data_IF_818149028063
#
_entry.id   IF_818149028063
#
_cell.length_a   1.000
_cell.length_b   1.000
_cell.length_c   1.000
_cell.angle_alpha   90.00
_cell.angle_beta   90.00
_cell.angle_gamma   90.00
#
_symmetry.space_group_name_H-M   'P 1'
#
loop_
_entity.id
_entity.type
_entity.pdbx_description
1 polymer ?
#
# COMPACT_ATOMS: atom_id res chain seq x y z
N UNK A 1 19.86 29.54 11.57
CA UNK A 1 18.39 29.93 11.01
C UNK A 1 17.31 29.79 11.74
N UNK A 2 16.82 30.67 11.96
CA UNK A 2 15.59 30.16 12.78
C UNK A 2 14.26 30.10 11.56
N UNK A 3 13.48 28.66 11.39
CA UNK A 3 12.90 28.35 11.06
C UNK A 3 11.69 29.02 11.08
N UNK A 4 10.68 29.94 10.13
CA UNK A 4 8.99 30.20 10.84
C UNK A 4 8.02 28.69 10.75
N UNK A 5 8.81 27.96 10.54
CA UNK A 5 7.66 26.73 10.39
C UNK A 5 8.37 24.82 11.12
N UNK A 6 7.18 24.27 11.60
CA UNK A 6 8.21 22.82 12.03
C UNK A 6 8.79 22.50 11.05
N UNK A 7 10.25 22.50 10.76
CA UNK A 7 11.12 21.33 10.27
C UNK A 7 10.94 19.93 10.32
N UNK A 8 10.02 19.10 11.04
CA UNK A 8 9.77 17.98 11.15
C UNK A 8 8.18 17.84 10.36
N UNK A 9 7.57 18.24 10.44
CA UNK A 9 6.22 18.66 9.68
C UNK A 9 6.77 18.80 8.25
N UNK A 10 7.29 19.43 7.53
CA UNK A 10 7.94 19.97 6.55
C UNK A 10 8.72 18.16 5.81
N UNK A 11 9.76 18.02 6.88
CA UNK A 11 10.35 16.82 6.48
C UNK A 11 8.66 15.00 6.38
N UNK A 12 8.25 15.19 6.64
CA UNK A 12 7.07 14.25 6.98
C UNK A 12 6.41 14.32 5.40
N UNK A 13 5.99 15.84 5.35
CA UNK A 13 5.28 15.93 3.99
C UNK A 13 5.63 15.73 3.04
N UNK A 14 6.97 16.34 2.87
CA UNK A 14 7.69 16.42 1.24
C UNK A 14 8.27 14.70 1.09
N UNK A 15 8.19 13.77 2.43
CA UNK A 15 8.75 12.69 2.32
C UNK A 15 7.38 11.70 2.05
N UNK A 16 6.47 11.84 2.00
CA UNK A 16 4.22 11.11 1.82
C UNK A 16 4.31 11.85 0.14
N UNK A 17 4.88 13.15 -0.27
CA UNK A 17 4.14 13.46 -1.45
C UNK A 17 5.67 13.20 -2.32
N UNK A 18 6.55 12.46 -1.77
CA UNK A 18 7.54 11.66 -2.86
C UNK A 18 7.04 10.50 -2.64
N UNK A 19 7.13 9.59 -1.67
CA UNK A 19 6.43 8.32 -1.92
C UNK A 19 4.73 8.17 -3.32
N UNK A 20 3.77 9.63 -2.64
CA UNK A 20 2.88 9.52 -3.68
C UNK A 20 3.32 9.63 -5.03
N UNK A 21 4.37 10.72 -5.35
CA UNK A 21 4.84 10.80 -6.59
C UNK A 21 5.65 9.81 -7.19
N UNK A 22 6.62 8.64 -6.43
CA UNK A 22 7.08 7.58 -6.85
C UNK A 22 5.53 6.13 -6.92
N UNK A 23 5.10 6.11 -6.18
CA UNK A 23 3.92 5.13 -6.74
C UNK A 23 3.22 5.61 -7.73
N UNK A 24 2.98 6.63 -8.12
CA UNK A 24 1.89 7.53 -9.56
C UNK A 24 2.60 6.91 -10.18
N UNK A 25 3.71 7.18 -10.22
CA UNK A 25 5.10 7.04 -11.67
C UNK A 25 5.02 5.36 -11.83
N UNK A 26 5.20 4.39 -11.05
CA UNK A 26 5.51 3.36 -11.11
C UNK A 26 4.14 2.54 -11.16
N UNK A 27 3.55 2.71 -11.20
CA UNK A 27 2.01 2.40 -10.62
C UNK A 27 1.62 2.57 -12.43
N UNK A 28 1.37 3.69 -12.95
CA UNK A 28 1.30 3.96 -14.61
C UNK A 28 2.23 3.30 -15.63
N UNK A 29 3.31 3.01 -14.78
CA UNK A 29 4.51 2.00 -15.53
C UNK A 29 4.00 0.71 -15.85
N UNK A 30 3.61 0.18 -14.74
CA UNK A 30 3.29 -1.34 -14.57
C UNK A 30 1.67 -1.45 -15.57
N UNK A 31 0.76 -0.52 -15.34
CA UNK A 31 -0.68 -0.63 -16.42
C UNK A 31 -0.80 -0.35 -17.46
N UNK A 32 0.42 0.22 -17.84
CA UNK A 32 0.98 0.29 -19.32
C UNK A 32 1.53 -0.87 -20.15
N UNK A 33 1.86 -1.68 -19.05
CA UNK A 33 2.72 -2.73 -19.27
C UNK A 33 1.77 -4.31 -19.30
N UNK A 34 0.56 -3.61 -18.73
CA UNK A 34 -0.66 -4.94 -18.57
C UNK A 34 -0.95 -4.56 -19.82
N UNK A 35 -1.84 -3.37 -19.68
CA UNK A 35 -2.29 -3.29 -21.08
C UNK A 35 -1.70 -3.08 -22.87
N UNK A 36 -0.58 -3.46 -22.53
CA UNK A 36 0.29 -4.25 -23.97
C UNK A 36 0.34 -5.60 -23.59
N UNK A 37 0.76 -6.36 -22.81
CA UNK A 37 0.58 -7.63 -22.76
C UNK A 37 -0.68 -8.22 -23.32
N UNK A 38 -1.98 -7.75 -22.69
CA UNK A 38 -3.36 -8.01 -23.16
C UNK A 38 -3.64 -7.52 -24.75
N UNK A 39 -3.05 -6.73 -25.18
CA UNK A 39 -3.02 -6.04 -26.51
C UNK A 39 -2.51 -7.11 -27.41
N UNK A 40 -1.12 -7.72 -26.96
CA UNK A 40 -0.92 -8.95 -27.60
C UNK A 40 -1.42 -10.13 -27.54
N UNK A 41 -1.80 -10.37 -26.44
CA UNK A 41 -2.66 -11.53 -26.12
C UNK A 41 -3.57 -11.62 -27.19
N UNK A 42 -4.94 -10.61 -27.15
CA UNK A 42 -5.84 -10.39 -28.10
C UNK A 42 -5.41 -10.55 -29.80
N UNK A 43 -4.09 -9.38 -30.11
CA UNK A 43 -3.82 -9.82 -31.03
C UNK A 43 -2.98 -10.83 -32.00
N UNK A 44 -2.55 -11.97 -31.12
CA UNK A 44 -2.30 -13.41 -30.87
C UNK A 44 -3.69 -14.20 -31.67
N UNK A 45 -4.65 -13.99 -30.85
CA UNK A 45 -5.72 -15.12 -30.33
C UNK A 45 -6.77 -14.44 -31.99
N UNK A 46 -6.36 -13.26 -32.57
CA UNK A 46 -7.32 -13.02 -33.54
C UNK A 46 -6.32 -13.46 -34.98
N UNK A 47 -4.82 -14.33 -34.86
CA UNK A 47 -3.90 -14.55 -35.91
C UNK A 47 -3.99 -15.84 -36.15
N UNK A 48 -4.38 -15.81 -37.30
CA UNK A 48 -4.21 -17.75 -37.94
C UNK A 48 -3.22 -17.89 -38.26
N UNK A 49 -2.16 -17.61 -37.44
CA UNK A 49 -0.51 -17.79 -37.75
C UNK A 49 -0.48 -18.17 -36.18
N UNK A 50 0.24 -20.02 -36.41
CA UNK A 50 0.66 -20.18 -34.97
C UNK A 50 1.87 -20.02 -34.95
N UNK A 51 2.20 -19.53 -33.81
CA UNK A 51 4.04 -19.31 -33.51
C UNK A 51 4.36 -20.32 -32.02
N UNK A 52 4.80 -21.25 -32.28
CA UNK A 52 5.19 -21.82 -31.65
C UNK A 52 6.05 -23.26 -32.14
N UNK A 53 6.02 -24.31 -31.32
CA UNK A 53 7.42 -25.96 -31.77
C UNK A 53 5.97 -26.77 -31.40
N UNK A 54 6.27 -27.53 -32.09
CA UNK A 54 5.51 -29.26 -32.10
C UNK A 54 6.68 -30.00 -31.90
N UNK A 55 6.50 -31.43 -31.35
CA UNK A 55 7.41 -32.62 -31.57
C UNK A 55 6.94 -33.51 -32.81
N UNK A 56 7.89 -34.64 -32.83
CA UNK A 56 7.58 -35.59 -34.01
C UNK A 56 5.80 -35.79 -34.32
N UNK A 57 5.60 -35.86 -32.60
CA UNK A 57 4.38 -36.65 -32.74
C UNK A 57 2.89 -35.82 -32.75
N UNK A 58 3.41 -34.01 -32.86
CA UNK A 58 2.49 -33.05 -33.41
C UNK A 58 1.88 -32.37 -31.54
N UNK A 59 2.74 -33.16 -30.91
CA UNK A 59 1.80 -32.59 -29.55
C UNK A 59 2.97 -30.71 -29.23
N UNK A 60 1.87 -30.00 -29.00
CA UNK A 60 2.66 -28.26 -28.78
C UNK A 60 3.49 -28.72 -27.67
N UNK A 61 4.72 -28.21 -27.84
CA UNK A 61 6.17 -28.14 -26.66
C UNK A 61 5.92 -26.68 -26.26
N UNK A 62 5.98 -25.62 -27.25
CA UNK A 62 5.39 -24.18 -26.51
C UNK A 62 4.64 -23.66 -27.95
N UNK A 63 3.79 -22.42 -27.06
CA UNK A 63 3.17 -21.44 -28.10
C UNK A 63 3.32 -20.22 -27.44
N UNK A 64 3.35 -19.13 -28.24
CA UNK A 64 3.21 -18.06 -27.97
C UNK A 64 2.28 -17.22 -26.97
N UNK A 65 0.85 -17.89 -27.17
CA UNK A 65 0.05 -17.68 -26.49
C UNK A 65 0.24 -17.46 -24.80
N UNK A 66 0.76 -19.31 -24.73
CA UNK A 66 1.45 -19.66 -23.32
C UNK A 66 2.16 -18.25 -22.92
N UNK A 67 3.41 -18.25 -23.43
CA UNK A 67 4.16 -17.36 -23.07
C UNK A 67 3.48 -15.84 -22.88
N UNK A 68 2.35 -15.50 -23.45
CA UNK A 68 1.61 -13.71 -23.22
C UNK A 68 1.26 -14.15 -22.25
N UNK A 69 0.23 -15.55 -21.61
CA UNK A 69 -0.21 -15.63 -20.29
C UNK A 69 0.68 -15.44 -19.11
N UNK A 70 1.64 -16.22 -19.30
CA UNK A 70 2.74 -15.99 -18.13
C UNK A 70 3.41 -14.54 -18.49
N UNK A 71 3.37 -13.60 -19.09
CA UNK A 71 3.91 -12.48 -18.99
C UNK A 71 3.06 -11.46 -18.35
N UNK A 72 1.56 -12.12 -18.94
CA UNK A 72 0.39 -11.21 -17.90
C UNK A 72 0.12 -11.38 -16.59
N UNK A 73 0.06 -12.48 -16.32
CA UNK A 73 0.50 -12.82 -14.90
C UNK A 73 1.63 -12.18 -13.87
N UNK A 74 2.76 -12.19 -15.04
CA UNK A 74 3.94 -11.27 -14.03
C UNK A 74 3.86 -9.51 -13.80
N UNK A 75 2.89 -9.50 -14.55
CA UNK A 75 3.15 -8.35 -14.81
C UNK A 75 1.95 -7.50 -13.96
N UNK A 76 0.84 -8.58 -13.64
CA UNK A 76 0.06 -8.12 -12.77
C UNK A 76 0.26 -8.60 -11.22
N UNK A 77 1.10 -9.90 -10.98
CA UNK A 77 1.74 -9.81 -9.66
C UNK A 77 2.85 -8.80 -9.28
N UNK A 78 3.14 -7.98 -10.21
CA UNK A 78 4.68 -6.70 -9.88
C UNK A 78 3.52 -5.70 -9.64
N UNK A 79 2.36 -5.16 -10.13
CA UNK A 79 1.72 -4.38 -9.89
C UNK A 79 1.13 -4.69 -8.31
N UNK A 80 0.64 -6.05 -8.01
CA UNK A 80 0.19 -6.23 -6.77
C UNK A 80 1.46 -5.89 -5.68
N UNK A 81 2.65 -6.40 -5.91
CA UNK A 81 3.94 -6.19 -5.37
C UNK A 81 4.12 -4.87 -4.80
N UNK A 82 4.00 -3.85 -5.82
CA UNK A 82 4.34 -2.96 -5.92
C UNK A 82 3.28 -1.91 -4.90
N UNK A 83 1.88 -2.57 -4.91
CA UNK A 83 1.02 -1.76 -4.04
C UNK A 83 1.28 -2.20 -2.38
N UNK A 84 1.74 -3.30 -2.36
CA UNK A 84 2.07 -3.95 -1.37
C UNK A 84 3.56 -3.30 -0.56
N UNK A 85 4.25 -3.27 -1.07
CA UNK A 85 5.63 -2.47 -0.88
C UNK A 85 5.45 -0.95 -0.63
N UNK A 86 4.31 0.04 -1.69
CA UNK A 86 4.17 1.28 -1.24
C UNK A 86 3.09 1.64 0.22
N UNK A 87 2.15 0.19 0.52
CA UNK A 87 1.74 0.18 1.90
C UNK A 87 2.44 0.23 3.19
N UNK A 88 3.87 -0.77 3.10
CA UNK A 88 4.62 -0.74 3.94
C UNK A 88 5.40 0.35 4.17
N UNK A 89 5.94 0.95 2.70
CA UNK A 89 6.81 1.97 3.14
C UNK A 89 5.77 3.33 3.63
N UNK A 90 4.97 3.77 3.22
CA UNK A 90 3.75 4.70 4.24
C UNK A 90 3.87 4.26 5.47
N UNK A 91 3.18 3.41 5.76
CA UNK A 91 2.99 2.96 7.09
C UNK A 91 4.49 3.57 7.91
N UNK A 92 5.99 3.08 7.73
CA UNK A 92 7.22 2.17 7.58
C UNK A 92 7.53 4.61 8.18
N UNK A 93 7.04 5.22 7.05
CA UNK A 93 7.22 6.60 7.10
C UNK A 93 6.89 7.40 8.22
N UNK A 94 5.18 6.96 8.57
CA UNK A 94 4.49 7.28 9.43
C UNK A 94 5.31 6.80 10.85
N UNK A 95 5.90 5.86 11.03
CA UNK A 95 5.91 5.14 12.39
C UNK A 95 7.23 6.09 12.57
N UNK A 96 8.36 6.42 11.56
CA UNK A 96 9.73 6.94 11.78
C UNK A 96 9.58 8.43 12.09
N UNK A 97 8.71 8.79 11.36
CA UNK A 97 8.28 10.44 11.81
C UNK A 97 7.70 10.49 13.39
N UNK A 98 6.73 9.65 13.26
CA UNK A 98 5.90 9.91 15.00
C UNK A 98 6.87 9.53 16.31
N UNK A 99 8.10 8.32 15.60
CA UNK A 99 9.20 8.31 16.46
C UNK A 99 10.08 9.57 16.94
N UNK A 100 10.42 9.98 15.48
CA UNK A 100 11.50 11.09 15.90
C UNK A 100 10.46 12.43 16.63
N UNK A 101 9.27 12.49 16.45
CA UNK A 101 8.65 13.67 16.66
C UNK A 101 8.33 13.32 18.44
N UNK A 102 7.85 12.00 18.89
CA UNK A 102 7.29 11.70 20.64
C UNK A 102 8.74 11.35 20.84
N UNK A 103 9.96 11.51 20.65
CA UNK A 103 11.27 10.69 21.21
C UNK A 103 11.18 9.58 21.75
N UNK A 104 10.24 8.70 20.79
CA UNK A 104 10.31 7.21 21.24
C UNK A 104 11.63 6.54 20.72
N UNK A 105 11.47 5.18 21.67
CA UNK A 105 12.44 3.71 21.43
C UNK A 105 11.94 3.68 20.04
N UNK A 106 12.68 2.13 19.58
CA UNK A 106 12.57 1.41 18.79
C UNK A 106 11.41 0.58 19.08
N UNK A 107 11.31 0.17 20.35
CA UNK A 107 10.21 -1.37 21.06
C UNK A 107 8.39 -0.67 21.19
N UNK A 108 8.51 0.79 21.15
CA UNK A 108 7.43 1.90 21.44
C UNK A 108 5.77 0.83 20.52
N UNK A 109 5.36 0.26 21.10
CA UNK A 109 4.20 -0.24 20.13
C UNK A 109 3.10 0.82 19.75
N UNK A 110 2.54 0.01 18.26
CA UNK A 110 1.36 1.02 17.64
C UNK A 110 0.70 1.89 18.58
N UNK A 111 -0.07 1.17 19.91
CA UNK A 111 -1.14 2.08 20.68
C UNK A 111 -0.28 2.99 21.59
N UNK A 112 0.98 2.96 21.65
CA UNK A 112 2.03 4.02 22.49
C UNK A 112 2.75 5.07 21.50
N UNK A 113 2.92 4.79 20.15
CA UNK A 113 3.11 5.85 19.43
C UNK A 113 1.66 7.32 18.88
N UNK A 114 0.18 6.71 18.77
CA UNK A 114 -0.70 7.23 18.51
C UNK A 114 -0.64 7.76 20.15
N UNK A 115 -0.96 7.10 21.28
CA UNK A 115 -0.98 8.08 22.55
C UNK A 115 0.17 9.05 22.80
N UNK A 116 1.28 8.62 22.40
CA UNK A 116 2.60 9.73 22.60
C UNK A 116 2.27 11.06 21.40
N UNK A 117 2.05 11.10 20.03
CA UNK A 117 1.85 11.70 19.06
C UNK A 117 0.31 12.95 19.81
N UNK A 118 -0.86 12.37 20.48
CA UNK A 118 -1.71 12.67 20.82
C UNK A 118 -1.26 13.99 21.40
N UNK A 119 -0.08 13.59 22.94
CA UNK A 119 0.14 14.48 23.28
C UNK A 119 1.01 15.56 23.05
N UNK A 120 1.25 15.09 21.59
CA UNK A 120 2.19 16.53 21.25
C UNK A 120 1.50 17.07 20.32
N UNK A 121 -0.20 17.06 20.49
CA UNK A 121 -0.94 17.79 19.49
C UNK A 121 -0.95 17.09 17.75
N UNK A 122 -0.76 15.65 17.82
CA UNK A 122 -0.99 15.42 16.72
C UNK A 122 -1.93 14.60 16.83
N UNK A 123 -3.35 14.32 15.96
CA UNK A 123 -4.78 13.87 15.86
C UNK A 123 -4.30 12.77 16.24
N UNK A 124 -5.38 11.37 16.84
CA UNK A 124 -5.77 10.37 16.44
C UNK A 124 -6.30 10.19 15.15
N UNK A 125 -5.96 9.26 14.13
CA UNK A 125 -7.10 9.29 12.96
C UNK A 125 -7.96 7.62 13.86
N UNK A 126 -8.87 7.49 13.49
CA UNK A 126 -9.36 6.19 13.71
C UNK A 126 -8.72 5.06 13.19
N UNK A 127 -8.86 5.64 11.82
CA UNK A 127 -8.59 4.44 10.23
C UNK A 127 -7.24 4.14 10.56
N UNK A 128 -6.10 5.02 10.77
CA UNK A 128 -4.74 4.63 11.12
C UNK A 128 -4.57 2.83 11.79
N UNK A 129 -5.75 2.53 12.65
CA UNK A 129 -5.86 1.16 12.73
C UNK A 129 -5.98 0.10 11.95
N UNK A 130 -6.37 1.00 10.19
CA UNK A 130 -6.50 -0.26 9.28
C UNK A 130 -5.62 0.05 8.65
N UNK A 131 -4.66 0.44 8.57
CA UNK A 131 -3.41 0.88 7.86
C UNK A 131 -2.59 0.22 8.61
N UNK A 132 -2.69 0.20 10.44
CA UNK A 132 -1.63 -0.72 10.67
C UNK A 132 -1.53 -2.16 11.00
N UNK A 133 -2.57 -2.54 10.68
CA UNK A 133 -3.42 -3.95 11.01
C UNK A 133 -2.67 -4.44 9.17
N UNK A 134 -3.61 -3.86 8.30
CA UNK A 134 -2.78 -4.00 6.71
C UNK A 134 -1.00 -4.52 6.83
N UNK A 135 -0.74 -3.09 7.19
CA UNK A 135 1.41 -3.39 7.09
C UNK A 135 1.23 -4.73 8.02
N UNK A 136 0.92 -4.69 9.14
CA UNK A 136 1.43 -6.24 9.77
C UNK A 136 1.09 -7.38 9.18
N UNK A 137 -0.41 -7.14 8.30
CA UNK A 137 -0.56 -8.78 7.97
C UNK A 137 0.19 -9.24 6.69
N UNK A 138 0.50 -7.91 5.56
CA UNK A 138 1.43 -8.04 4.62
C UNK A 138 2.92 -8.40 4.73
N UNK A 139 3.48 -8.01 6.17
CA UNK A 139 4.96 -8.42 7.06
C UNK A 139 4.45 -9.34 7.53
N UNK A 140 3.88 -9.95 7.78
CA UNK A 140 4.02 -11.33 8.77
C UNK A 140 3.33 -12.44 8.36
N UNK A 141 2.17 -11.78 7.65
CA UNK A 141 1.42 -13.24 6.81
C UNK A 141 0.26 -13.88 7.90
N UNK A 142 0.22 -12.77 9.29
CA UNK A 142 -0.03 -13.48 10.36
C UNK A 142 -2.21 -13.47 10.47
N UNK A 143 -2.28 -14.22 10.91
CA UNK A 143 -3.91 -15.00 10.96
C UNK A 143 -4.68 -13.61 12.36
N UNK A 144 -3.36 -13.69 13.11
CA UNK A 144 -3.94 -12.88 13.89
C UNK A 144 -4.05 -11.13 13.64
N UNK A 145 -3.60 -11.14 12.91
CA UNK A 145 -3.32 -9.44 11.94
C UNK A 145 -4.29 -9.43 10.99
N UNK A 146 -4.34 -10.64 10.12
CA UNK A 146 -5.18 -10.64 9.32
C UNK A 146 -6.41 -10.63 9.76
N UNK A 147 -7.10 -11.70 10.73
CA UNK A 147 -8.33 -11.47 10.69
C UNK A 147 -8.73 -10.38 11.28
N UNK A 148 -8.05 -9.74 11.97
CA UNK A 148 -8.53 -8.41 12.47
C UNK A 148 -8.76 -6.98 11.45
N UNK A 149 -7.72 -7.76 10.57
CA UNK A 149 -7.60 -6.38 9.17
C UNK A 149 -9.10 -6.89 8.52
N UNK A 150 -9.37 -8.39 8.48
CA UNK A 150 -10.52 -8.46 7.81
C UNK A 150 -12.09 -7.99 8.12
N UNK A 151 -12.09 -7.46 9.91
CA UNK A 151 -13.41 -6.96 10.38
C UNK A 151 -13.26 -5.12 10.08
N UNK A 152 -11.69 -4.97 9.88
CA UNK A 152 -11.73 -3.53 10.14
C UNK A 152 -11.98 -2.76 8.81
N UNK A 153 -11.77 -3.61 7.69
CA UNK A 153 -11.22 -3.42 5.87
C UNK A 153 -11.90 -4.56 5.16
N UNK A 154 -12.97 -5.23 4.90
CA UNK A 154 -13.27 -6.29 4.60
C UNK A 154 -12.98 -5.46 3.24
N UNK A 155 -13.37 -4.81 2.40
CA UNK A 155 -13.33 -4.95 1.12
C UNK A 155 -12.28 -5.24 -0.01
N UNK A 156 -10.79 -5.12 1.42
CA UNK A 156 -9.34 -5.69 0.46
C UNK A 156 -9.10 -7.28 0.46
N UNK A 157 -10.69 -7.94 0.34
CA UNK A 157 -10.59 -9.14 0.48
C UNK A 157 -11.14 -9.42 -0.39
N UNK A 158 -11.55 -10.64 -1.39
CA UNK A 158 -12.47 -10.98 -2.78
C UNK A 158 -13.67 -11.21 -1.79
N UNK A 159 -14.71 -11.28 -2.35
CA UNK A 159 -16.13 -11.33 -1.55
C UNK A 159 -16.47 -13.08 -1.25
N UNK A 160 -15.74 -13.81 -2.50
CA UNK A 160 -15.44 -15.10 -1.31
C UNK A 160 -14.98 -15.34 -0.15
N UNK A 161 -14.01 -14.94 0.13
CA UNK A 161 -13.06 -14.82 1.22
C UNK A 161 -13.26 -15.20 2.32
N UNK A 162 -12.60 -16.15 2.60
CA UNK A 162 -13.03 -16.61 4.12
C UNK A 162 -12.10 -16.48 4.94
N UNK A 163 -12.23 -15.85 6.11
CA UNK A 163 -10.59 -16.44 7.42
C UNK A 163 -10.43 -17.56 7.68
N UNK A 164 -9.64 -18.33 7.87
CA UNK A 164 -9.36 -19.63 8.41
C UNK A 164 -8.22 -19.20 8.99
N UNK A 165 -7.62 -20.37 10.09
CA UNK A 165 -6.51 -20.39 10.63
C UNK A 165 -5.17 -20.71 9.93
N UNK A 166 -5.47 -21.01 8.59
CA UNK A 166 -3.84 -21.51 7.55
C UNK A 166 -4.17 -20.42 6.21
N UNK A 167 -5.00 -19.50 6.60
CA UNK A 167 -5.18 -19.00 5.46
C UNK A 167 -4.15 -17.91 4.89
N UNK A 168 -3.71 -17.87 3.65
CA UNK A 168 -2.53 -16.94 2.92
C UNK A 168 -2.88 -15.95 2.88
N UNK A 169 -2.54 -15.08 4.04
CA UNK A 169 -3.44 -14.02 4.25
C UNK A 169 -2.55 -12.93 3.37
N UNK A 170 -1.71 -12.92 2.87
CA UNK A 170 -0.86 -12.13 2.18
C UNK A 170 -1.30 -12.24 0.76
N UNK A 171 -1.83 -13.29 0.32
CA UNK A 171 -2.17 -13.50 -1.04
C UNK A 171 -4.02 -13.42 -1.39
N UNK A 172 -4.58 -13.05 0.39
CA UNK A 172 -6.08 -12.85 0.32
C UNK A 172 -6.20 -11.28 -0.17
N UNK A 173 -5.00 -10.62 -0.05
CA UNK A 173 -5.29 -9.43 0.06
C UNK A 173 -5.04 -8.75 -1.24
N UNK A 174 -6.01 -8.03 -1.76
CA UNK A 174 -6.33 -7.51 -3.32
C UNK A 174 -6.00 -6.31 -2.95
N UNK A 175 -5.42 -5.24 -3.32
CA UNK A 175 -5.02 -3.56 -3.00
C UNK A 175 -5.48 -3.14 -4.87
N UNK A 176 -6.16 -2.21 -4.91
CA UNK A 176 -6.74 -1.16 -5.92
C UNK A 176 -6.22 0.38 -5.60
N UNK A 177 -5.79 0.79 -6.65
CA UNK A 177 -4.95 2.33 -6.81
C UNK A 177 -5.85 3.02 -5.84
N UNK A 178 -7.14 3.24 -5.54
CA UNK A 178 -8.10 3.55 -4.83
C UNK A 178 -8.02 3.31 -2.93
N UNK A 179 -7.27 2.00 -2.93
CA UNK A 179 -6.78 1.86 -1.38
C UNK A 179 -5.47 2.22 -1.65
N UNK A 180 -4.79 2.20 -1.81
CA UNK A 180 -3.63 3.18 -1.51
C UNK A 180 -3.53 4.58 -1.70
N UNK A 181 -4.60 5.14 -2.34
CA UNK A 181 -4.58 6.55 -2.04
C UNK A 181 -5.32 6.89 -0.88
N UNK A 182 -6.25 5.96 -0.26
CA UNK A 182 -7.20 5.73 0.76
C UNK A 182 -5.65 5.87 2.41
N UNK A 183 -5.16 5.05 1.83
CA UNK A 183 -3.55 4.52 2.42
C UNK A 183 -2.85 6.24 2.97
N UNK A 184 -2.88 6.51 1.37
CA UNK A 184 -1.81 8.10 1.50
C UNK A 184 -2.71 9.39 2.46
N UNK A 185 -4.02 8.76 2.40
CA UNK A 185 -5.07 9.70 2.84
C UNK A 185 -4.72 9.56 4.38
N UNK A 186 -4.98 8.74 5.12
CA UNK A 186 -5.17 7.95 6.47
C UNK A 186 -3.54 8.41 7.03
N UNK A 187 -2.45 8.06 6.43
CA UNK A 187 -0.52 8.72 6.85
C UNK A 187 -1.11 9.80 7.24
N UNK A 188 -0.98 10.82 5.78
CA UNK A 188 -0.99 12.39 5.83
C UNK A 188 -1.81 12.75 6.88
N UNK A 189 -2.76 12.33 6.97
CA UNK A 189 -4.20 12.99 8.23
C UNK A 189 -3.25 12.87 10.01
N UNK A 190 -2.71 11.39 9.89
CA UNK A 190 -2.35 10.83 11.11
C UNK A 190 -0.77 11.32 11.55
N UNK A 191 -0.01 12.04 10.92
CA UNK A 191 1.56 12.67 10.48
C UNK A 191 1.15 13.85 10.86
N UNK A 192 2.40 14.47 11.50
CA UNK A 192 3.23 15.80 11.78
C UNK A 192 2.63 16.79 10.69
N UNK A 193 2.03 18.07 10.68
CA UNK A 193 1.97 19.36 9.77
C UNK A 193 2.97 19.77 10.06
N UNK A 194 3.39 20.49 8.97
CA UNK A 194 3.63 21.85 8.59
C UNK A 194 3.30 23.19 9.17
N UNK A 195 3.36 23.83 10.66
CA UNK A 195 2.70 24.71 11.02
C UNK A 195 3.71 25.94 11.19
N UNK A 196 3.02 26.93 11.51
CA UNK A 196 3.86 28.47 11.79
C UNK A 196 4.41 28.01 12.82
N UNK A 197 5.64 28.79 13.09
CA UNK A 197 5.96 28.48 14.66
C UNK A 197 5.54 29.77 15.29
N UNK A 198 4.74 29.54 16.37
CA UNK A 198 3.95 30.34 17.63
C UNK A 198 2.62 30.62 17.33
N UNK A 199 1.86 29.67 16.71
CA UNK A 199 0.34 29.24 16.87
C UNK A 199 0.29 27.56 17.67
N UNK A 200 -0.41 27.89 18.90
CA UNK A 200 -1.04 26.70 19.24
C UNK A 200 -1.72 25.82 18.29
N UNK A 201 -1.67 24.44 18.71
CA UNK A 201 -2.91 23.64 18.02
C UNK A 201 -4.07 23.75 18.36
N UNK A 202 -5.06 23.84 17.36
CA UNK A 202 -6.50 24.16 17.89
C UNK A 202 -6.83 22.78 18.65
N UNK A 203 -6.98 22.87 19.73
CA UNK A 203 -7.68 21.95 20.68
C UNK A 203 -9.05 21.93 20.88
N UNK A 204 -9.44 21.27 19.97
CA UNK A 204 -10.92 20.50 19.56
C UNK A 204 -11.95 22.02 19.54
N UNK A 205 -12.70 22.05 18.16
CA UNK A 205 -13.98 22.63 18.17
C UNK A 205 -14.84 21.39 18.65
N UNK A 206 -14.90 21.90 20.02
CA UNK A 206 -16.37 20.88 20.80
C UNK A 206 -17.71 21.68 20.40
N UNK A 207 -18.14 21.03 19.10
CA UNK A 207 -19.50 21.47 18.10
C UNK A 207 -20.15 21.15 19.62
N UNK A 208 -21.40 22.11 19.83
CA UNK A 208 -22.61 22.13 20.35
C UNK A 208 -24.02 22.26 19.85
#
# INVERSE_FOLDING_TARGET
MKLNFDARGYAFEAGSEVLRQGYASASKALTADIERVRAAHAAYDASPEFIGERDDEGNILWEQGAILTLEQETVEEALEALRNAFVLALYHHWERAIRAYTGSDQNAKYRQLVARAERKGIPAVPDMAKVYRLANTLKHNSGHHGAVLFELWRDLFGPFFSARPDSDWYRAISLSDDDIHEVMRIIGAAGPKVWPYGKPFPLSVSES
#
